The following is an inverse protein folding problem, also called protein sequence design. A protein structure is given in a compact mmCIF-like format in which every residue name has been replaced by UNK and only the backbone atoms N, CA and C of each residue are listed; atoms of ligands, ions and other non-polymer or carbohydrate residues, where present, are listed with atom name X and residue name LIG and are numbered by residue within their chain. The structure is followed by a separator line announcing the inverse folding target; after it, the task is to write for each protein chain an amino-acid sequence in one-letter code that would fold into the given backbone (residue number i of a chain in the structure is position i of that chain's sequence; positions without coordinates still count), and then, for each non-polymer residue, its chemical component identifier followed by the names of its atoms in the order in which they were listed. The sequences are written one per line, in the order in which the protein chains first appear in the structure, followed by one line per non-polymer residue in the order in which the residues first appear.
data_IF_364448974167
#
_entry.id   IF_364448974167
#
_cell.length_a   1.000
_cell.length_b   1.000
_cell.length_c   1.000
_cell.angle_alpha   90.00
_cell.angle_beta   90.00
_cell.angle_gamma   90.00
#
_symmetry.space_group_name_H-M   'P 1'
#
loop_
_entity.id
_entity.type
_entity.pdbx_description
1 polymer ?
#
# COMPACT_ATOMS: atom_id res chain seq x y z
N UNK A 1 28.79 34.32 10.27
CA UNK A 1 28.12 33.35 10.50
C UNK A 1 28.25 32.97 8.16
N UNK A 2 29.08 32.30 8.20
CA UNK A 2 29.35 32.34 7.11
C UNK A 2 28.07 31.48 6.04
N UNK A 3 27.36 32.13 5.02
CA UNK A 3 26.33 31.34 4.32
C UNK A 3 27.12 30.66 3.45
N UNK A 4 26.83 29.60 2.95
CA UNK A 4 27.18 28.52 2.28
C UNK A 4 26.89 28.66 1.14
N UNK A 5 26.63 29.83 0.16
CA UNK A 5 26.09 29.68 -1.16
C UNK A 5 26.27 28.54 -1.96
N UNK A 6 26.08 27.44 -2.12
CA UNK A 6 25.93 26.17 -3.21
C UNK A 6 25.40 27.20 -4.56
N UNK A 7 26.72 26.91 -5.00
CA UNK A 7 26.69 27.96 -6.65
C UNK A 7 26.42 26.43 -7.67
N UNK A 8 24.84 26.35 -8.00
CA UNK A 8 24.54 25.14 -8.37
C UNK A 8 24.85 25.94 -9.93
N UNK A 9 25.24 26.81 -10.35
CA UNK A 9 25.25 27.27 -12.06
C UNK A 9 24.11 27.66 -12.43
N UNK A 10 22.85 27.20 -11.59
CA UNK A 10 21.64 27.97 -11.77
C UNK A 10 21.74 29.11 -11.48
N UNK A 11 21.28 30.81 -12.53
CA UNK A 11 20.98 31.59 -12.79
C UNK A 11 19.17 31.65 -11.39
N UNK A 12 19.73 31.88 -10.19
CA UNK A 12 18.93 32.38 -9.33
C UNK A 12 17.91 33.34 -9.58
N UNK A 13 17.77 34.14 -10.40
CA UNK A 13 16.82 35.24 -10.94
C UNK A 13 15.46 34.53 -11.63
N UNK A 14 15.44 33.12 -12.22
CA UNK A 14 14.55 32.98 -13.06
C UNK A 14 13.57 31.85 -12.45
N UNK A 15 14.24 31.54 -11.68
CA UNK A 15 13.05 30.48 -10.74
C UNK A 15 12.30 31.45 -9.25
N UNK A 16 10.77 31.63 -9.87
CA UNK A 16 9.76 31.77 -8.50
C UNK A 16 10.02 31.37 -7.45
N UNK A 17 9.69 31.91 -5.97
CA UNK A 17 10.28 31.11 -5.31
C UNK A 17 9.10 29.99 -5.02
N UNK A 18 9.19 28.98 -4.21
CA UNK A 18 8.18 27.70 -3.81
C UNK A 18 6.88 28.63 -3.35
N UNK A 19 6.71 29.22 -2.47
CA UNK A 19 5.81 29.91 -1.65
C UNK A 19 5.25 30.94 -2.65
N UNK A 20 5.83 31.29 -3.85
CA UNK A 20 5.15 31.98 -4.62
C UNK A 20 4.49 31.80 -6.17
N UNK A 21 4.84 29.84 -6.12
CA UNK A 21 3.91 29.65 -7.22
C UNK A 21 2.19 29.45 -6.94
N UNK A 22 1.47 29.15 -8.23
CA UNK A 22 0.32 29.12 -8.71
C UNK A 22 0.23 27.27 -8.43
N UNK A 23 -0.67 27.17 -7.86
CA UNK A 23 -0.89 25.77 -7.64
C UNK A 23 -1.93 24.83 -9.19
N UNK A 24 -1.31 23.57 -9.78
CA UNK A 24 -2.41 22.81 -10.31
C UNK A 24 -2.91 21.96 -9.55
N UNK A 25 -4.06 21.45 -9.58
CA UNK A 25 -4.59 20.40 -8.92
C UNK A 25 -4.83 19.10 -9.80
N UNK A 26 -4.73 17.79 -9.92
CA UNK A 26 -4.82 16.96 -10.88
C UNK A 26 -5.61 15.70 -9.67
N UNK A 27 -6.59 15.33 -10.42
CA UNK A 27 -7.11 13.90 -9.67
C UNK A 27 -7.06 12.68 -10.73
N UNK A 28 -6.54 11.70 -10.18
CA UNK A 28 -6.44 10.53 -11.04
C UNK A 28 -7.13 9.48 -9.71
N UNK A 29 -7.86 8.84 -11.14
CA UNK A 29 -8.45 7.59 -10.93
C UNK A 29 -7.54 6.02 -11.26
N UNK A 30 -8.42 4.88 -10.88
CA UNK A 30 -7.90 3.52 -11.58
C UNK A 30 -7.59 3.62 -12.94
N UNK A 31 -8.11 3.98 -13.94
CA UNK A 31 -7.87 4.37 -15.44
C UNK A 31 -6.69 4.92 -15.37
N UNK A 32 -5.94 5.37 -14.31
CA UNK A 32 -4.23 6.13 -14.69
C UNK A 32 -3.65 5.01 -15.18
N UNK A 33 -3.50 3.62 -14.06
CA UNK A 33 -3.25 3.02 -14.61
C UNK A 33 -3.17 1.71 -14.82
N UNK A 34 -4.57 1.63 -15.20
CA UNK A 34 -4.81 0.61 -15.99
C UNK A 34 -3.76 0.32 -17.72
N UNK A 35 -3.54 1.19 -18.25
CA UNK A 35 -2.45 0.82 -19.34
C UNK A 35 -1.46 0.36 -18.42
N UNK A 36 -0.82 0.25 -17.51
CA UNK A 36 0.06 -0.54 -17.49
C UNK A 36 -0.14 -1.55 -16.13
N UNK A 37 -1.78 -2.41 -16.62
CA UNK A 37 -1.99 -3.58 -16.08
C UNK A 37 -2.34 -3.67 -14.80
N UNK A 38 -2.38 -2.59 -14.20
CA UNK A 38 -3.31 -2.52 -12.62
C UNK A 38 -5.20 -2.65 -13.26
N UNK A 39 -5.52 -3.78 -12.21
CA UNK A 39 -7.04 -3.40 -12.35
C UNK A 39 -7.53 -2.48 -11.93
N UNK A 40 -8.95 -2.45 -12.86
CA UNK A 40 -9.74 -1.00 -12.35
C UNK A 40 -10.88 -1.74 -11.34
N UNK A 41 -11.81 -0.92 -10.83
CA UNK A 41 -12.39 -1.59 -10.09
C UNK A 41 -13.59 -2.68 -10.16
N UNK A 42 -14.16 -2.70 -11.09
CA UNK A 42 -14.98 -3.73 -11.49
C UNK A 42 -14.11 -5.02 -11.84
N UNK A 43 -12.76 -4.96 -12.36
CA UNK A 43 -11.68 -6.20 -12.95
C UNK A 43 -11.62 -6.56 -11.39
N UNK A 44 -11.37 -5.91 -10.08
CA UNK A 44 -10.51 -5.64 -8.95
C UNK A 44 -12.14 -6.74 -8.52
N UNK A 45 -13.08 -6.32 -8.43
CA UNK A 45 -14.20 -7.30 -7.71
C UNK A 45 -14.44 -8.42 -8.65
N UNK A 46 -14.13 -8.94 -9.88
CA UNK A 46 -14.14 -10.09 -10.76
C UNK A 46 -12.78 -10.40 -9.71
N UNK A 47 -11.54 -10.39 -9.54
CA UNK A 47 -10.45 -11.02 -9.13
C UNK A 47 -10.42 -11.34 -7.48
N UNK A 48 -11.26 -10.97 -7.10
CA UNK A 48 -11.27 -10.98 -5.54
C UNK A 48 -12.12 -12.58 -5.53
N UNK A 49 -13.58 -12.22 -5.83
CA UNK A 49 -14.35 -13.05 -6.09
C UNK A 49 -13.75 -14.86 -6.53
N UNK A 50 -13.12 -14.67 -8.09
CA UNK A 50 -12.47 -15.73 -8.58
C UNK A 50 -10.82 -15.79 -8.01
N UNK A 51 -10.20 -15.19 -6.91
CA UNK A 51 -9.22 -15.31 -6.40
C UNK A 51 -8.22 -16.79 -6.90
N UNK A 52 -7.42 -16.66 -7.04
CA UNK A 52 -6.57 -18.00 -8.03
C UNK A 52 -5.22 -18.18 -6.86
N UNK A 53 -5.71 -19.17 -6.16
CA UNK A 53 -4.79 -19.58 -4.99
C UNK A 53 -4.28 -20.48 -4.96
N UNK A 54 -3.47 -20.77 -6.51
CA UNK A 54 -2.68 -22.02 -6.45
C UNK A 54 -1.20 -22.17 -6.26
N UNK A 55 -0.84 -20.87 -6.84
CA UNK A 55 0.49 -20.34 -6.48
C UNK A 55 0.79 -19.18 -4.79
N UNK A 56 -0.03 -19.11 -3.71
CA UNK A 56 -0.11 -18.58 -2.70
C UNK A 56 0.88 -19.24 -1.90
N UNK A 57 1.11 -18.38 -1.11
CA UNK A 57 2.07 -19.15 0.19
C UNK A 57 2.01 -17.55 1.13
N UNK A 58 2.27 -17.79 2.88
CA UNK A 58 2.60 -16.79 3.25
C UNK A 58 4.07 -16.57 3.65
N UNK A 59 4.31 -15.53 4.62
CA UNK A 59 5.81 -15.10 5.30
C UNK A 59 5.54 -15.40 6.16
N UNK A 60 7.12 -15.85 6.85
CA UNK A 60 6.72 -15.71 8.26
C UNK A 60 6.08 -14.34 9.45
N UNK A 61 6.06 -13.14 8.30
CA UNK A 61 5.28 -11.75 9.35
C UNK A 61 3.88 -12.27 8.96
N UNK A 62 3.17 -12.95 8.06
CA UNK A 62 1.45 -13.53 7.35
C UNK A 62 1.46 -12.52 6.44
N UNK A 63 2.29 -12.47 5.79
CA UNK A 63 2.37 -11.63 4.40
C UNK A 63 1.53 -12.81 3.04
N UNK A 64 1.17 -12.19 2.17
CA UNK A 64 0.34 -12.64 1.12
C UNK A 64 1.31 -13.05 0.09
N UNK A 65 2.19 -14.20 -0.15
CA UNK A 65 3.60 -13.71 -1.42
C UNK A 65 2.70 -15.17 -2.21
N UNK A 66 3.52 -14.61 -3.34
CA UNK A 66 3.55 -15.97 -3.89
C UNK A 66 4.94 -17.38 -3.94
N UNK A 67 4.48 -18.58 -3.79
CA UNK A 67 4.73 -19.49 -3.72
C UNK A 67 5.94 -20.04 -5.07
N UNK A 68 7.51 -19.65 -4.62
CA UNK A 68 8.25 -20.10 -5.79
C UNK A 68 8.58 -21.24 -5.67
N UNK A 69 8.07 -22.22 -6.68
CA UNK A 69 8.37 -23.66 -6.93
C UNK A 69 9.15 -24.65 -5.81
N UNK A 70 8.73 -24.49 -4.30
CA UNK A 70 8.92 -25.97 -3.51
C UNK A 70 9.85 -25.18 -2.49
N UNK A 71 10.60 -24.23 -2.43
CA UNK A 71 11.01 -23.47 -1.45
C UNK A 71 10.55 -23.01 -0.23
N UNK A 72 10.65 -23.68 0.63
CA UNK A 72 9.95 -23.49 2.00
C UNK A 72 10.61 -22.48 2.59
N UNK A 73 10.51 -21.27 2.91
CA UNK A 73 10.77 -20.25 3.70
C UNK A 73 11.59 -20.66 4.63
N UNK A 74 12.89 -20.09 4.87
CA UNK A 74 13.80 -20.86 6.19
C UNK A 74 13.29 -20.74 7.30
N UNK A 75 12.31 -19.72 7.46
CA UNK A 75 11.51 -19.60 9.09
C UNK A 75 10.24 -20.09 9.07
N UNK A 76 9.79 -20.61 8.64
CA UNK A 76 8.01 -21.09 9.13
C UNK A 76 8.16 -21.63 10.34
N UNK A 77 7.38 -20.80 10.91
CA UNK A 77 6.65 -21.71 12.16
C UNK A 77 5.61 -22.05 11.67
N UNK A 78 5.24 -23.69 11.64
CA UNK A 78 4.14 -24.38 10.96
C UNK A 78 2.95 -23.67 11.32
N UNK A 79 2.62 -23.40 13.02
CA UNK A 79 1.69 -23.24 13.16
C UNK A 79 0.93 -21.86 12.89
N UNK A 80 2.11 -20.81 12.48
CA UNK A 80 1.40 -18.94 11.99
C UNK A 80 1.03 -19.40 10.62
N UNK A 81 1.63 -20.43 9.95
CA UNK A 81 1.30 -19.92 8.41
C UNK A 81 -0.08 -21.14 8.38
N UNK A 82 -0.50 -22.17 8.93
CA UNK A 82 -1.74 -22.88 8.85
C UNK A 82 -2.73 -21.94 9.48
N UNK A 83 -2.11 -21.49 10.34
CA UNK A 83 -3.87 -20.12 11.16
C UNK A 83 -3.18 -18.66 9.70
N UNK A 84 -2.73 -18.56 9.12
CA UNK A 84 -2.84 -17.12 8.04
C UNK A 84 -4.04 -18.34 6.93
N UNK A 85 -3.06 -19.07 6.29
CA UNK A 85 -4.26 -20.41 5.47
C UNK A 85 -5.77 -20.42 5.72
N UNK A 86 -5.58 -20.91 7.12
CA UNK A 86 -7.45 -20.99 7.68
C UNK A 86 -7.73 -19.28 7.32
N UNK A 87 -7.27 -18.25 7.91
CA UNK A 87 -8.04 -17.04 7.45
C UNK A 87 -8.07 -16.43 6.11
N UNK A 88 -7.27 -17.10 5.52
CA UNK A 88 -7.38 -16.69 3.84
C UNK A 88 -8.72 -17.69 3.27
N UNK A 89 -8.88 -18.72 4.06
CA UNK A 89 -9.91 -19.57 3.23
C UNK A 89 -11.10 -18.99 3.94
N UNK A 90 -11.05 -19.12 5.05
CA UNK A 90 -12.06 -18.38 5.41
C UNK A 90 -12.76 -17.07 4.81
N UNK A 91 -12.17 -15.59 4.47
CA UNK A 91 -11.48 -14.65 3.89
C UNK A 91 -12.44 -15.01 2.61
N UNK A 92 -12.13 -15.42 1.52
CA UNK A 92 -12.55 -16.44 0.17
C UNK A 92 -13.79 -16.49 0.42
N UNK A 93 -14.42 -17.25 1.79
CA UNK A 93 -15.67 -18.36 1.80
C UNK A 93 -16.50 -16.46 2.12
N UNK A 94 -16.03 -16.42 3.14
CA UNK A 94 -16.64 -14.57 3.53
C UNK A 94 -17.23 -13.77 2.40
N UNK A 95 -16.53 -13.04 1.16
CA UNK A 95 -16.85 -12.68 0.02
C UNK A 95 -17.80 -13.47 -0.65
N UNK A 96 -17.23 -14.61 -1.03
CA UNK A 96 -18.76 -15.70 -1.60
C UNK A 96 -19.70 -15.28 -0.61
N UNK A 97 -19.76 -15.65 0.25
CA UNK A 97 -21.19 -15.77 1.17
C UNK A 97 -21.91 -13.96 1.29
N UNK A 98 -20.97 -13.40 1.37
CA UNK A 98 -21.29 -11.46 0.87
C UNK A 98 -21.77 -11.72 -0.60
N UNK A 99 -21.43 -11.79 -1.38
CA UNK A 99 -21.64 -12.11 -2.68
C UNK A 99 -23.01 -12.47 -3.18
N UNK A 100 -23.57 -13.58 -2.34
CA UNK A 100 -25.01 -14.00 -2.54
C UNK A 100 -25.77 -13.56 -1.83
N UNK A 101 -25.64 -13.04 -0.63
CA UNK A 101 -26.37 -12.18 0.32
C UNK A 101 -26.49 -10.71 -0.25
N UNK A 102 -26.03 -10.21 -1.59
CA UNK A 102 -26.23 -9.08 -1.72
C UNK A 102 -26.71 -9.21 -3.24
N UNK A 103 -27.45 -10.02 -3.81
CA UNK A 103 -28.17 -10.34 -5.12
C UNK A 103 -26.82 -10.73 -6.12
N UNK A 104 -25.92 -11.44 -5.89
CA UNK A 104 -24.72 -11.03 -6.87
C UNK A 104 -24.24 -10.23 -6.94
N UNK A 105 -24.37 -8.89 -6.14
CA UNK A 105 -22.95 -7.53 -6.46
C UNK A 105 -22.15 -7.66 -5.79
N UNK A 106 -21.14 -7.64 -5.86
CA UNK A 106 -19.75 -7.19 -5.15
C UNK A 106 -18.76 -6.13 -5.26
N UNK A 107 -18.82 -5.07 -4.14
CA UNK A 107 -18.05 -4.52 -4.46
C UNK A 107 -16.84 -4.21 -3.42
N UNK A 108 -15.70 -3.85 -3.92
CA UNK A 108 -14.31 -4.31 -3.13
C UNK A 108 -14.45 -3.60 -1.45
N UNK A 109 -14.90 -2.09 -1.99
CA UNK A 109 -14.71 -0.92 -0.93
C UNK A 109 -16.22 -1.34 0.29
N UNK A 110 -17.05 -1.34 -0.36
CA UNK A 110 -18.51 -1.97 0.28
C UNK A 110 -18.13 -2.95 1.35
N UNK A 111 -17.68 -4.21 0.37
CA UNK A 111 -17.43 -5.19 1.33
C UNK A 111 -16.20 -5.05 2.52
N UNK A 112 -15.05 -4.29 2.07
CA UNK A 112 -14.60 -3.44 3.26
C UNK A 112 -14.79 -3.24 4.47
N UNK A 113 -16.31 -2.33 4.29
CA UNK A 113 -16.59 -1.34 4.86
C UNK A 113 -17.90 -2.24 5.48
N UNK A 114 -18.62 -3.67 5.11
CA UNK A 114 -19.22 -4.55 6.02
C UNK A 114 -18.12 -5.14 7.02
N UNK A 115 -16.71 -5.42 6.85
CA UNK A 115 -15.46 -6.24 7.68
C UNK A 115 -15.42 -5.31 8.63
N UNK A 116 -15.29 -3.74 8.35
CA UNK A 116 -14.76 -2.69 9.23
C UNK A 116 -15.81 -1.70 10.03
N UNK A 117 -16.76 -1.70 8.97
CA UNK A 117 -17.47 -0.31 10.18
C UNK A 117 -18.15 -1.36 11.53
N UNK A 118 -18.12 -0.15 12.65
CA UNK A 118 -18.28 -0.40 13.73
C UNK A 118 -20.05 -0.33 13.67
N UNK A 119 -21.03 -0.07 12.69
CA UNK A 119 -22.25 0.21 12.91
C UNK A 119 -22.57 -1.35 13.53
N UNK A 120 -23.98 -0.61 14.57
CA UNK A 120 -24.19 -2.36 15.59
C UNK A 120 -24.94 -3.38 14.41
N UNK A 121 -25.70 -3.21 13.39
CA UNK A 121 -26.57 -3.80 12.56
C UNK A 121 -25.75 -4.44 11.51
N UNK A 122 -24.49 -3.78 10.96
CA UNK A 122 -23.72 -4.37 10.41
C UNK A 122 -22.58 -5.27 10.57
N UNK A 123 -21.82 -4.76 12.22
CA UNK A 123 -21.33 -5.83 13.23
C UNK A 123 -22.11 -7.17 13.59
N UNK A 124 -23.51 -7.43 13.75
CA UNK A 124 -24.13 -8.34 14.35
C UNK A 124 -24.36 -8.97 12.52
N UNK A 125 -24.79 -8.41 11.86
CA UNK A 125 -24.63 -9.51 10.65
C UNK A 125 -23.35 -10.05 10.09
N UNK A 126 -22.34 -9.04 10.14
CA UNK A 126 -20.88 -10.11 9.78
C UNK A 126 -20.65 -10.91 10.99
N UNK A 127 -21.02 -10.68 12.18
CA UNK A 127 -20.78 -12.22 13.66
C UNK A 127 -21.76 -13.19 12.84
N UNK A 128 -22.63 -12.98 12.57
CA UNK A 128 -23.99 -13.85 12.44
C UNK A 128 -23.38 -14.24 11.16
N UNK A 129 -22.89 -13.85 9.74
CA UNK A 129 -21.82 -14.47 8.71
C UNK A 129 -20.64 -15.92 9.33
N UNK A 130 -20.14 -15.06 10.10
CA UNK A 130 -18.84 -15.23 10.51
C UNK A 130 -19.15 -16.65 11.88
N UNK A 131 -20.20 -16.95 12.50
CA UNK A 131 -20.26 -17.99 13.13
C UNK A 131 -21.11 -19.33 12.16
N UNK A 132 -21.73 -18.86 11.21
CA UNK A 132 -22.44 -19.64 9.83
C UNK A 132 -21.32 -20.58 9.40
N UNK A 133 -20.12 -19.99 9.16
CA UNK A 133 -19.01 -20.07 8.27
C UNK A 133 -18.36 -20.94 9.28
N UNK A 134 -17.75 -20.71 10.61
CA UNK A 134 -16.81 -21.12 11.05
C UNK A 134 -17.06 -22.03 12.17
N UNK A 135 -18.22 -22.43 12.76
CA UNK A 135 -19.18 -22.69 13.98
C UNK A 135 -18.10 -22.78 14.97
N UNK A 136 -18.56 -23.26 16.31
CA UNK A 136 -18.14 -23.36 17.33
C UNK A 136 -16.54 -23.67 17.14
N UNK A 137 -15.46 -22.57 16.77
CA UNK A 137 -13.97 -23.02 16.95
C UNK A 137 -13.66 -22.42 17.72
N UNK A 138 -12.19 -23.13 18.81
CA UNK A 138 -11.36 -22.46 19.34
C UNK A 138 -10.37 -21.08 18.96
N UNK A 139 -10.42 -20.68 17.41
CA UNK A 139 -9.85 -19.74 16.71
C UNK A 139 -11.02 -18.95 16.54
N UNK A 140 -11.56 -19.08 16.67
CA UNK A 140 -12.80 -18.11 16.25
C UNK A 140 -12.60 -16.71 16.33
N UNK A 141 -12.24 -16.03 17.37
CA UNK A 141 -12.12 -14.58 17.46
C UNK A 141 -10.95 -14.28 17.01
N UNK A 142 -9.51 -14.99 16.83
CA UNK A 142 -8.57 -14.86 16.00
C UNK A 142 -8.66 -14.33 14.68
N UNK A 143 -9.41 -15.45 14.15
CA UNK A 143 -9.64 -14.94 12.64
C UNK A 143 -10.36 -14.26 12.19
N UNK A 144 -11.91 -13.99 13.39
CA UNK A 144 -12.74 -12.71 13.22
C UNK A 144 -11.84 -11.39 13.01
N UNK A 145 -11.41 -11.14 14.00
CA UNK A 145 -10.05 -10.31 13.82
C UNK A 145 -9.22 -10.33 13.06
N UNK A 146 -8.24 -11.43 12.13
CA UNK A 146 -7.65 -11.27 10.92
C UNK A 146 -8.26 -10.64 10.15
N UNK A 147 -9.62 -11.05 9.67
CA UNK A 147 -10.32 -11.02 8.41
C UNK A 147 -10.33 -9.64 7.43
N UNK A 148 -9.81 -9.01 8.05
CA UNK A 148 -9.64 -6.93 7.64
C UNK A 148 -8.83 -7.30 6.77
N UNK A 149 -7.51 -7.72 7.74
CA UNK A 149 -5.73 -7.83 7.37
C UNK A 149 -5.56 -9.12 6.33
N UNK A 150 -5.88 -10.05 6.49
CA UNK A 150 -5.95 -10.82 4.92
C UNK A 150 -6.63 -10.20 4.06
N UNK A 151 -7.88 -9.62 4.27
CA UNK A 151 -8.81 -9.26 3.09
C UNK A 151 -7.77 -7.94 2.22
N UNK A 152 -6.91 -7.12 3.19
CA UNK A 152 -6.10 -5.89 2.76
C UNK A 152 -4.70 -6.83 2.11
N UNK A 153 -4.14 -7.99 2.44
CA UNK A 153 -3.29 -8.67 1.67
C UNK A 153 -4.07 -9.07 0.74
N UNK A 154 -4.78 -9.77 0.39
CA UNK A 154 -5.46 -9.87 -0.71
C UNK A 154 -5.67 -8.56 -2.21
N UNK A 155 -6.16 -7.60 -1.34
CA UNK A 155 -6.39 -6.62 -2.69
C UNK A 155 -4.87 -6.08 -2.60
N UNK A 156 -3.71 -6.12 -1.80
CA UNK A 156 -2.19 -5.74 -2.36
C UNK A 156 -1.87 -6.55 -2.81
N UNK A 157 -2.05 -7.93 -3.00
CA UNK A 157 -1.90 -8.87 -3.90
C UNK A 157 -2.08 -8.71 -5.34
N UNK A 158 -3.61 -8.66 -5.69
CA UNK A 158 -3.71 -7.82 -6.73
C UNK A 158 -3.68 -6.33 -7.82
N UNK A 159 -3.09 -5.87 -7.09
CA UNK A 159 -2.90 -4.22 -7.26
C UNK A 159 -1.11 -4.37 -7.10
N UNK A 160 -0.77 -5.46 -7.15
CA UNK A 160 0.84 -5.65 -7.51
C UNK A 160 0.99 -5.84 -9.15
N UNK A 161 2.05 -5.53 -9.46
CA UNK A 161 2.27 -6.00 -10.98
C UNK A 161 1.89 -6.90 -11.63
N UNK A 162 1.39 -7.43 -12.21
CA UNK A 162 1.52 -8.69 -13.29
C UNK A 162 2.15 -9.24 -13.60
N UNK A 163 3.41 -8.59 -14.46
CA UNK A 163 4.37 -8.65 -15.41
C UNK A 163 5.80 -9.43 -14.67
N UNK A 164 4.87 -10.23 -13.85
CA UNK A 164 5.89 -11.79 -13.57
C UNK A 164 6.95 -11.06 -12.32
N UNK A 165 7.66 -10.18 -12.40
CA UNK A 165 8.04 -9.82 -11.87
C UNK A 165 7.67 -9.38 -10.38
N UNK A 166 8.32 -9.90 -9.60
CA UNK A 166 8.08 -9.87 -8.04
C UNK A 166 8.95 -8.65 -8.02
N UNK A 167 7.78 -7.21 -7.45
CA UNK A 167 8.28 -5.53 -7.95
C UNK A 167 9.20 -5.59 -6.34
N UNK A 168 9.29 -6.83 -5.48
CA UNK A 168 9.46 -7.08 -4.37
C UNK A 168 10.97 -7.52 -4.30
N UNK A 169 11.61 -7.44 -5.58
CA UNK A 169 12.54 -8.30 -5.92
C UNK A 169 13.68 -7.81 -6.37
N UNK A 170 13.47 -6.50 -6.42
CA UNK A 170 14.55 -5.45 -7.29
C UNK A 170 13.81 -4.10 -6.49
N UNK A 171 15.43 -3.42 -6.64
CA UNK A 171 14.51 -2.05 -6.12
C UNK A 171 13.01 -1.80 -6.82
N UNK A 172 12.41 -1.62 -5.63
CA UNK A 172 10.53 -1.59 -6.00
C UNK A 172 10.29 -0.23 -6.41
N UNK A 173 9.96 0.18 -7.43
CA UNK A 173 9.03 0.91 -8.16
C UNK A 173 10.11 1.47 -8.78
N UNK A 174 10.88 1.03 -9.65
CA UNK A 174 11.97 1.36 -10.96
C UNK A 174 11.37 1.17 -12.04
N UNK A 175 10.41 1.98 -12.42
CA UNK A 175 9.63 1.48 -13.80
C UNK A 175 10.53 2.08 -15.01
N UNK A 176 11.18 0.96 -15.54
CA UNK A 176 12.02 0.73 -16.29
C UNK A 176 11.30 1.26 -18.07
N UNK A 177 9.94 1.46 -18.08
CA UNK A 177 9.11 1.68 -19.06
C UNK A 177 7.94 2.19 -18.45
N UNK A 178 8.02 3.46 -19.08
CA UNK A 178 6.60 4.48 -19.02
C UNK A 178 6.37 4.94 -20.50
N UNK A 179 6.71 4.36 -21.36
CA UNK A 179 6.15 4.89 -22.63
C UNK A 179 4.93 5.70 -23.16
N UNK A 180 4.11 4.97 -22.47
CA UNK A 180 2.45 5.59 -22.08
C UNK A 180 2.38 6.49 -21.69
N UNK A 181 3.89 6.86 -20.32
CA UNK A 181 3.36 7.93 -20.00
C UNK A 181 4.47 9.30 -20.44
N UNK A 182 5.07 9.17 -21.33
CA UNK A 182 6.11 9.93 -21.56
C UNK A 182 5.84 11.45 -21.76
N UNK A 183 4.37 11.65 -22.40
CA UNK A 183 3.75 12.90 -22.86
C UNK A 183 3.81 14.07 -21.83
N UNK A 184 2.94 12.95 -20.22
CA UNK A 184 2.14 13.29 -19.20
C UNK A 184 3.75 13.67 -17.90
N UNK A 185 4.64 12.80 -18.53
CA UNK A 185 5.43 12.99 -17.54
C UNK A 185 6.26 14.19 -17.75
N UNK A 186 6.09 15.13 -19.46
CA UNK A 186 7.21 15.75 -19.99
C UNK A 186 6.48 17.06 -19.34
N UNK A 187 4.88 17.10 -19.45
CA UNK A 187 4.24 17.76 -19.03
C UNK A 187 4.26 18.52 -17.64
N UNK A 188 4.30 17.36 -16.85
CA UNK A 188 4.82 17.34 -14.67
C UNK A 188 6.17 17.82 -14.98
N UNK A 189 7.04 17.56 -15.09
CA UNK A 189 8.71 18.00 -15.63
C UNK A 189 8.55 19.91 -15.75
N UNK A 190 7.94 19.94 -16.88
CA UNK A 190 7.96 21.65 -17.25
C UNK A 190 6.90 22.37 -16.64
N UNK A 191 6.20 21.82 -16.50
CA UNK A 191 5.27 22.45 -15.37
C UNK A 191 5.39 22.72 -13.95
N UNK A 192 5.91 21.67 -13.33
CA UNK A 192 6.89 22.13 -12.23
C UNK A 192 7.68 22.99 -11.71
N UNK A 193 8.40 23.23 -13.07
CA UNK A 193 9.39 24.77 -13.00
C UNK A 193 8.76 26.05 -12.33
N UNK A 194 7.08 26.07 -12.72
CA UNK A 194 6.84 27.13 -12.54
C UNK A 194 5.42 27.00 -11.50
N UNK A 195 4.82 26.00 -11.20
CA UNK A 195 3.76 25.70 -10.42
C UNK A 195 4.15 24.89 -9.73
N UNK A 196 2.77 24.41 -8.27
CA UNK A 196 2.84 23.36 -7.62
C UNK A 196 2.23 22.76 -8.13
N UNK A 197 2.10 20.79 -7.96
CA UNK A 197 1.41 20.40 -8.81
C UNK A 197 0.67 19.23 -7.29
N UNK A 198 -0.40 19.36 -7.43
CA UNK A 198 -1.11 18.89 -6.32
C UNK A 198 -1.65 17.77 -6.79
N UNK A 199 -1.16 16.77 -6.96
CA UNK A 199 -1.62 15.09 -7.54
C UNK A 199 -2.32 14.56 -5.92
N UNK A 200 -4.03 14.53 -6.01
CA UNK A 200 -4.86 13.90 -5.58
C UNK A 200 -5.18 12.49 -6.20
N UNK A 201 -4.75 11.02 -6.03
CA UNK A 201 -5.22 9.85 -6.13
C UNK A 201 -6.07 9.13 -5.01
N UNK A 202 -7.05 8.43 -5.63
CA UNK A 202 -7.84 7.44 -4.91
C UNK A 202 -6.95 6.13 -5.55
N UNK A 203 -6.03 5.61 -6.00
CA UNK A 203 -5.28 4.52 -6.15
C UNK A 203 -4.42 3.80 -5.10
N UNK A 204 -4.21 3.15 -4.77
CA UNK A 204 -3.48 2.41 -3.93
C UNK A 204 -2.18 1.96 -4.35
N UNK A 205 -2.14 1.50 -5.29
CA UNK A 205 -1.22 1.34 -6.30
C UNK A 205 0.00 2.43 -6.11
N UNK A 206 1.29 1.92 -6.74
CA UNK A 206 2.25 2.26 -6.47
C UNK A 206 3.39 3.28 -7.64
N UNK A 207 1.98 3.25 -9.07
CA UNK A 207 2.80 3.44 -10.06
C UNK A 207 2.95 5.10 -10.16
N UNK A 208 2.28 6.25 -9.35
CA UNK A 208 2.49 7.67 -9.20
C UNK A 208 3.75 7.95 -8.80
N UNK A 209 4.40 7.05 -7.67
CA UNK A 209 5.75 7.10 -7.02
C UNK A 209 6.59 6.87 -7.92
N UNK A 210 6.72 5.36 -8.57
CA UNK A 210 7.63 5.12 -9.33
C UNK A 210 8.46 5.96 -10.24
N UNK A 211 7.27 7.01 -10.39
CA UNK A 211 7.74 7.89 -11.78
C UNK A 211 8.85 8.93 -11.25
N UNK A 212 9.05 9.06 -9.61
CA UNK A 212 10.15 9.86 -8.88
C UNK A 212 11.31 8.61 -9.07
N UNK A 213 11.61 7.94 -9.65
CA UNK A 213 12.95 7.45 -10.02
C UNK A 213 12.93 7.97 -11.80
N UNK A 214 12.05 8.68 -12.37
CA UNK A 214 12.33 8.17 -13.85
C UNK A 214 13.18 9.87 -14.13
N UNK A 215 13.79 9.75 -15.78
CA UNK A 215 14.74 11.24 -15.40
C UNK A 215 14.08 12.67 -16.31
N UNK A 216 12.82 11.83 -16.25
CA UNK A 216 11.63 13.35 -16.18
C UNK A 216 11.56 14.10 -14.88
N UNK A 217 11.11 13.29 -13.83
CA UNK A 217 10.71 13.58 -12.39
C UNK A 217 12.33 13.84 -11.30
N UNK A 218 12.64 12.83 -11.49
CA UNK A 218 13.81 12.86 -10.95
C UNK A 218 14.13 13.55 -9.51
N UNK A 219 13.09 12.70 -8.78
CA UNK A 219 12.96 13.38 -6.84
C UNK A 219 12.38 14.32 -6.71
N UNK A 220 11.40 14.58 -8.31
CA UNK A 220 10.82 15.76 -7.45
C UNK A 220 9.36 15.74 -7.07
N UNK A 221 8.70 14.26 -6.62
CA UNK A 221 7.61 14.08 -6.11
C UNK A 221 8.12 13.45 -4.38
N UNK A 222 7.37 14.57 -3.62
CA UNK A 222 7.30 14.66 -2.28
C UNK A 222 5.51 13.82 -2.00
N UNK A 223 5.47 13.06 -0.99
CA UNK A 223 3.95 12.35 -0.87
C UNK A 223 4.03 12.55 0.90
N UNK A 224 4.99 13.61 1.88
CA UNK A 224 4.64 13.92 3.10
C UNK A 224 5.40 13.09 3.94
N UNK A 225 5.79 12.28 3.74
CA UNK A 225 6.93 11.47 4.37
C UNK A 225 8.54 11.52 4.07
N UNK A 226 9.13 11.78 5.05
CA UNK A 226 10.90 11.53 5.17
C UNK A 226 11.04 10.64 6.06
N UNK A 227 12.20 10.69 6.48
CA UNK A 227 13.54 10.00 7.20
C UNK A 227 13.84 10.74 8.16
N UNK A 228 13.86 11.94 8.35
CA UNK A 228 14.21 12.88 8.85
C UNK A 228 13.74 12.78 10.42
N UNK A 229 14.04 12.82 11.14
CA UNK A 229 13.51 11.79 12.67
C UNK A 229 12.67 11.26 12.49
N UNK A 230 12.81 9.91 12.03
CA UNK A 230 12.15 8.91 12.26
C UNK A 230 12.92 8.20 12.41
N UNK A 231 12.52 7.36 13.99
CA UNK A 231 12.36 6.77 15.20
C UNK A 231 12.08 5.34 14.73
N UNK A 232 11.56 5.07 13.47
CA UNK A 232 11.35 3.61 12.81
C UNK A 232 11.98 3.05 12.04
N UNK A 233 12.81 1.93 11.94
CA UNK A 233 13.24 1.29 11.21
C UNK A 233 12.65 -0.40 10.91
N UNK A 234 12.57 -0.86 9.67
CA UNK A 234 12.76 -2.45 8.75
C UNK A 234 13.57 -2.94 9.14
N UNK A 235 13.80 -4.48 9.21
CA UNK A 235 14.43 -5.41 9.26
C UNK A 235 14.22 -6.18 7.81
N UNK A 236 15.27 -5.90 6.58
CA UNK A 236 14.97 -7.00 5.29
C UNK A 236 15.63 -7.67 4.89
N UNK A 237 15.22 -8.97 4.86
CA UNK A 237 16.21 -10.34 4.63
C UNK A 237 16.48 -10.12 3.25
N UNK A 238 17.69 -10.00 3.07
CA UNK A 238 18.06 -10.14 1.70
C UNK A 238 19.55 -11.22 1.16
N UNK A 239 19.61 -11.68 0.59
CA UNK A 239 20.89 -12.79 0.60
C UNK A 239 21.08 -13.62 1.86
N UNK A 240 20.04 -14.13 2.82
CA UNK A 240 20.27 -14.34 3.87
C UNK A 240 20.89 -13.75 5.21
N UNK A 241 21.24 -12.62 4.71
CA UNK A 241 21.20 -11.37 5.63
C UNK A 241 20.44 -10.49 5.41
N UNK A 242 20.21 -9.86 7.02
CA UNK A 242 19.38 -9.06 7.94
C UNK A 242 19.67 -7.52 7.88
N UNK A 243 19.02 -6.92 7.34
CA UNK A 243 19.84 -5.37 7.24
C UNK A 243 18.64 -4.50 8.02
N UNK A 244 18.67 -3.52 8.58
CA UNK A 244 17.93 -2.74 9.13
C UNK A 244 17.93 -1.21 8.25
N UNK A 245 17.08 -1.17 7.93
CA UNK A 245 17.08 0.62 7.42
C UNK A 245 16.07 0.96 7.87
N UNK A 246 16.46 2.67 7.94
CA UNK A 246 15.31 3.37 8.27
C UNK A 246 13.86 3.88 7.40
N UNK A 247 12.98 3.74 8.00
CA UNK A 247 11.69 3.88 7.43
C UNK A 247 11.32 5.30 7.65
N UNK A 248 10.87 5.95 6.50
CA UNK A 248 10.22 7.18 5.97
C UNK A 248 9.02 7.15 7.21
N UNK A 249 8.79 8.18 7.98
CA UNK A 249 7.16 8.62 8.88
C UNK A 249 6.82 10.01 8.11
N UNK A 250 5.33 9.87 8.09
CA UNK A 250 4.21 11.09 7.77
C UNK A 250 4.86 12.34 8.34
N UNK A 251 5.12 13.05 7.79
CA UNK A 251 5.47 14.27 8.65
C UNK A 251 5.06 15.53 8.08
N UNK A 252 4.05 15.84 6.86
CA UNK A 252 3.19 16.50 5.83
C UNK A 252 3.93 17.42 5.58
N UNK A 253 5.20 17.16 5.19
CA UNK A 253 6.32 18.12 4.67
C UNK A 253 6.21 17.99 3.15
N UNK A 254 5.68 18.80 2.47
CA UNK A 254 6.01 18.58 0.90
C UNK A 254 7.27 19.69 0.24
N UNK A 255 8.57 19.06 0.32
CA UNK A 255 9.43 20.00 0.28
C UNK A 255 9.72 19.95 -1.39
N UNK A 256 9.11 19.24 -2.23
CA UNK A 256 9.22 19.59 -3.87
C UNK A 256 8.09 20.17 -4.46
N UNK A 257 8.15 20.42 -5.98
CA UNK A 257 7.10 20.98 -6.50
C UNK A 257 5.93 20.33 -7.10
N UNK A 258 5.91 19.03 -6.64
CA UNK A 258 5.02 17.53 -7.03
C UNK A 258 4.63 17.51 -5.41
N UNK A 259 3.37 17.49 -5.53
CA UNK A 259 3.06 17.15 -3.90
C UNK A 259 1.72 15.34 -4.58
N UNK A 260 2.30 14.38 -3.59
CA UNK A 260 1.17 13.53 -3.82
C UNK A 260 0.35 13.19 -2.38
N UNK A 261 -0.99 13.10 -2.80
CA UNK A 261 -1.73 12.79 -1.62
C UNK A 261 -2.41 11.62 -2.00
N UNK A 262 -2.27 10.78 -1.36
CA UNK A 262 -2.76 9.23 -1.56
C UNK A 262 -4.37 9.20 -0.86
N UNK A 263 -5.19 9.59 -1.18
CA UNK A 263 -6.56 9.98 -0.31
C UNK A 263 -7.07 8.39 0.03
N UNK A 264 -7.03 7.51 -0.26
CA UNK A 264 -7.19 5.89 0.45
C UNK A 264 -6.60 5.51 0.69
N UNK A 265 -5.14 5.83 0.91
CA UNK A 265 -3.95 5.23 1.57
C UNK A 265 -2.83 4.43 0.37
N UNK A 266 -1.93 3.94 0.69
CA UNK A 266 -1.01 3.20 -0.07
C UNK A 266 -0.71 2.07 0.27
N UNK A 267 -0.63 0.94 -0.60
CA UNK A 267 0.02 -0.51 -0.20
C UNK A 267 1.11 -0.56 0.70
N UNK A 268 1.89 0.65 0.76
CA UNK A 268 3.43 0.93 1.71
C UNK A 268 3.32 1.04 2.91
N UNK A 269 1.72 1.74 2.76
CA UNK A 269 1.77 2.63 4.46
C UNK A 269 0.93 1.56 5.41
N UNK A 270 2.13 1.88 6.69
CA UNK A 270 1.71 1.55 7.65
C UNK A 270 1.52 1.79 8.89
N UNK A 271 0.21 1.83 9.58
CA UNK A 271 -0.47 2.69 10.71
C UNK A 271 0.37 2.25 11.95
N UNK A 272 0.61 2.79 12.86
CA UNK A 272 0.98 2.47 14.32
C UNK A 272 0.07 3.08 15.18
N UNK A 273 -0.54 2.43 16.41
CA UNK A 273 -1.62 2.78 16.99
C UNK A 273 -0.69 2.30 18.24
N UNK A 274 -1.04 3.65 18.85
CA UNK A 274 -1.08 4.08 20.43
C UNK A 274 -2.46 3.35 21.39
N UNK A 275 -1.94 2.63 22.55
CA UNK A 275 -3.41 2.24 23.34
C UNK A 275 -3.05 3.63 24.38
N UNK A 276 -4.40 4.21 24.70
CA UNK A 276 -4.71 5.03 25.59
C UNK A 276 -4.82 4.59 26.94
N UNK A 277 -4.97 5.03 28.10
CA UNK A 277 -4.75 4.23 29.53
C UNK A 277 -6.32 3.35 29.36
N UNK A 278 -7.49 3.86 28.55
CA UNK A 278 -8.71 3.16 28.52
C UNK A 278 -8.43 2.07 27.98
N UNK A 279 -7.28 1.52 27.36
CA UNK A 279 -7.30 0.33 25.96
C UNK A 279 -7.78 0.74 25.03
N UNK A 280 -8.02 1.99 24.59
CA UNK A 280 -8.49 2.27 22.88
C UNK A 280 -7.35 2.67 22.92
N UNK A 281 -7.27 2.10 20.84
CA UNK A 281 -5.85 2.20 19.83
C UNK A 281 -6.47 3.36 19.37
N UNK A 282 -5.83 4.65 18.96
CA UNK A 282 -5.90 4.86 18.61
C UNK A 282 -4.62 5.28 17.41
N UNK A 283 -4.60 5.52 16.12
CA UNK A 283 -3.99 6.17 15.60
C UNK A 283 -2.63 7.04 15.82
N UNK A 284 -1.50 6.69 15.95
CA UNK A 284 -0.10 7.82 16.52
C UNK A 284 0.58 8.17 15.10
N UNK A 285 0.90 7.50 14.27
CA UNK A 285 1.63 7.72 12.77
C UNK A 285 1.56 6.82 11.59
N UNK A 286 1.90 7.62 10.96
CA UNK A 286 1.69 6.65 9.30
C UNK A 286 3.05 6.57 8.72
N UNK A 287 3.86 5.40 8.15
CA UNK A 287 5.05 4.67 8.43
C UNK A 287 4.96 3.94 6.92
N UNK A 288 5.96 4.83 6.20
CA UNK A 288 6.27 4.00 4.56
C UNK A 288 7.01 2.25 5.03
N UNK A 289 6.38 1.48 4.39
CA UNK A 289 7.46 0.48 4.85
C UNK A 289 8.40 0.58 3.06
N UNK A 290 9.81 -0.37 3.58
CA UNK A 290 10.70 -0.75 1.90
C UNK A 290 9.95 -1.79 1.73
N UNK A 291 9.90 -2.59 0.51
CA UNK A 291 9.99 -3.49 -0.02
C UNK A 291 9.93 -5.01 0.94
N UNK A 292 9.14 -6.14 0.41
CA UNK A 292 9.40 -7.08 1.20
C UNK A 292 9.43 -7.21 2.91
N UNK A 293 9.22 -6.13 3.85
CA UNK A 293 8.85 -5.70 4.85
C UNK A 293 7.29 -6.06 5.32
N UNK A 294 6.93 -6.67 5.99
CA UNK A 294 5.84 -7.09 7.04
C UNK A 294 5.63 -5.97 8.04
N UNK A 295 4.31 -5.80 8.80
CA UNK A 295 4.37 -4.85 9.55
C UNK A 295 5.16 -5.35 10.87
N UNK A 296 5.26 -6.71 11.03
CA UNK A 296 6.59 -7.27 12.25
C UNK A 296 7.64 -7.21 12.47
N UNK A 297 8.22 -6.88 10.54
CA UNK A 297 9.98 -6.63 10.29
C UNK A 297 10.13 -5.26 10.69
N UNK A 298 8.99 -4.34 11.29
CA UNK A 298 8.95 -3.06 11.80
C UNK A 298 9.33 -2.53 13.12
N UNK A 299 10.41 -1.68 13.84
CA UNK A 299 10.79 -1.60 15.07
C UNK A 299 10.83 -0.25 15.21
N UNK A 300 10.53 -0.10 16.25
CA UNK A 300 10.70 1.94 16.75
C UNK A 300 12.09 1.83 17.81
#
# INVERSE_FOLDING_TARGET
MDKWQIDLGCKYNDITPFYKRSSISLLLGAGFSAPMGYPVGNDLNKLLLNFDDKIIDFSPSGELTISTNGQKPLFQIEGIRNFHQRCFEFCKRLIKEYYVAHDNMFDYEQFYDFITIKDEAIQERYQTLCIDLLGEHEDYLNMLYSVDHIYNQMVAYLLKDRNGKNRYDDEPFKVNYVEGYNGFLSYLSKMSSTHIIDVHTLNHDMLFESFNHTGYINGNISDGFDEFGSDYYGKLLHDNRTYHCRLERYTGRYNTPIHLYKLHGSLDYVRFYRRDKNGFMTPEKYVKTRWGMGTGDIMK
#
